data_IF_808154380156
#
_entry.id   IF_808154380156
#
_cell.length_a   1.000
_cell.length_b   1.000
_cell.length_c   1.000
_cell.angle_alpha   90.00
_cell.angle_beta   90.00
_cell.angle_gamma   90.00
#
_symmetry.space_group_name_H-M   'P 1'
#
loop_
_entity.id
_entity.type
_entity.pdbx_description
1 polymer ?
#
# COMPACT_ATOMS: atom_id res chain seq x y z
N UNK A 1 -11.74 10.80 -4.22
CA UNK A 1 -11.95 8.91 -4.98
C UNK A 1 -11.12 7.81 -4.47
N UNK A 2 -11.42 6.79 -3.48
CA UNK A 2 -11.11 6.06 -2.98
C UNK A 2 -10.46 4.53 -4.08
N UNK A 3 -9.39 4.06 -4.07
CA UNK A 3 -9.30 3.01 -5.23
C UNK A 3 -9.71 1.96 -4.51
N UNK A 4 -10.01 0.78 -4.46
CA UNK A 4 -10.06 -0.69 -3.81
C UNK A 4 -9.58 -1.31 -4.70
N UNK A 5 -8.26 -1.82 -4.45
CA UNK A 5 -7.94 -2.63 -5.65
C UNK A 5 -8.84 -4.28 -4.82
N UNK A 6 -8.65 -4.66 -6.10
CA UNK A 6 -9.31 -6.23 -5.87
C UNK A 6 -7.81 -7.52 -6.06
N UNK A 7 -8.04 -7.97 -5.18
CA UNK A 7 -6.93 -9.19 -4.46
C UNK A 7 -7.17 -10.12 -5.18
N UNK A 8 -8.42 -10.69 -4.91
CA UNK A 8 -9.15 -11.86 -4.80
C UNK A 8 -10.25 -12.27 -6.28
N UNK A 9 -10.54 -13.34 -7.07
CA UNK A 9 -11.64 -13.58 -7.76
C UNK A 9 -11.79 -14.89 -6.76
N UNK A 10 -13.14 -14.57 -6.88
CA UNK A 10 -13.94 -15.79 -6.36
C UNK A 10 -14.79 -16.56 -7.74
N UNK A 11 -13.91 -18.18 -8.00
CA UNK A 11 -14.54 -19.06 -9.28
C UNK A 11 -15.98 -18.78 -9.08
N UNK A 12 -16.65 -19.25 -10.43
CA UNK A 12 -18.20 -19.55 -10.48
C UNK A 12 -17.81 -21.00 -10.53
N UNK A 13 -19.09 -21.49 -10.84
CA UNK A 13 -19.81 -22.57 -11.30
C UNK A 13 -19.38 -23.11 -12.93
N UNK A 14 -17.95 -23.10 -13.24
CA UNK A 14 -17.49 -23.01 -14.30
C UNK A 14 -16.86 -23.15 -15.02
N UNK A 15 -16.20 -22.66 -16.25
CA UNK A 15 -14.64 -21.76 -17.19
C UNK A 15 -14.67 -20.44 -16.13
N UNK A 16 -13.03 -20.76 -15.84
CA UNK A 16 -12.59 -19.87 -14.32
C UNK A 16 -11.07 -19.34 -14.95
N UNK A 17 -10.91 -18.02 -14.88
CA UNK A 17 -10.02 -17.37 -15.25
C UNK A 17 -8.65 -18.35 -14.18
N UNK A 18 -7.53 -18.49 -15.43
CA UNK A 18 -6.25 -18.74 -14.66
C UNK A 18 -5.39 -17.93 -13.87
N UNK A 19 -4.39 -18.11 -12.86
CA UNK A 19 -3.96 -16.78 -12.24
C UNK A 19 -2.66 -17.77 -13.12
N UNK A 20 -1.37 -16.91 -13.42
CA UNK A 20 -0.90 -17.25 -14.29
C UNK A 20 0.85 -15.81 -13.64
N UNK A 21 2.03 -15.92 -14.25
CA UNK A 21 2.90 -15.38 -13.78
C UNK A 21 3.41 -15.24 -15.30
N UNK A 22 3.84 -13.37 -15.60
CA UNK A 22 4.36 -12.61 -17.16
C UNK A 22 5.98 -13.34 -16.93
N UNK A 23 6.07 -14.26 -17.74
CA UNK A 23 7.68 -14.21 -18.05
C UNK A 23 9.29 -13.73 -18.26
N UNK A 24 8.98 -12.33 -18.12
CA UNK A 24 9.49 -10.94 -18.37
C UNK A 24 9.53 -9.87 -16.94
N UNK A 25 8.09 -10.10 -16.73
CA UNK A 25 8.30 -8.88 -15.41
C UNK A 25 7.78 -9.56 -13.97
N UNK A 26 7.62 -10.65 -14.54
CA UNK A 26 7.54 -11.68 -13.09
C UNK A 26 5.99 -10.93 -12.38
N UNK A 27 5.26 -10.56 -13.00
CA UNK A 27 3.90 -9.83 -12.44
C UNK A 27 2.85 -10.76 -12.93
N UNK A 28 2.14 -11.03 -11.57
CA UNK A 28 1.12 -11.84 -11.48
C UNK A 28 -0.28 -11.37 -12.67
N UNK A 29 -0.67 -12.25 -12.96
CA UNK A 29 -1.69 -11.97 -14.09
C UNK A 29 -3.11 -13.16 -13.81
N UNK A 30 -4.51 -12.89 -14.46
CA UNK A 30 -5.57 -13.60 -14.39
C UNK A 30 -5.09 -13.53 -15.94
N UNK A 31 -5.36 -14.73 -16.40
CA UNK A 31 -5.98 -15.15 -17.59
C UNK A 31 -7.49 -15.45 -18.11
N UNK A 32 -7.80 -14.99 -19.24
CA UNK A 32 -9.21 -15.10 -19.62
C UNK A 32 -9.50 -15.49 -20.62
N UNK A 33 -9.68 -17.04 -20.57
CA UNK A 33 -10.72 -17.16 -21.74
C UNK A 33 -11.62 -17.47 -22.30
N UNK A 34 -12.19 -17.54 -23.27
CA UNK A 34 -14.07 -16.95 -23.63
C UNK A 34 -14.94 -17.75 -22.96
N UNK A 35 -16.27 -17.35 -22.65
CA UNK A 35 -17.25 -17.81 -21.22
C UNK A 35 -16.17 -17.82 -19.81
N UNK A 36 -15.09 -17.62 -19.44
CA UNK A 36 -14.62 -17.60 -18.46
C UNK A 36 -15.54 -16.42 -17.39
N UNK A 37 -15.74 -16.98 -16.03
CA UNK A 37 -16.37 -15.83 -15.37
C UNK A 37 -15.86 -15.67 -13.81
N UNK A 38 -15.49 -14.93 -13.50
CA UNK A 38 -15.39 -14.64 -11.59
C UNK A 38 -15.86 -13.36 -11.48
N UNK A 39 -16.05 -14.12 -10.25
CA UNK A 39 -16.68 -12.78 -9.20
C UNK A 39 -16.23 -12.00 -7.83
N UNK A 40 -16.64 -11.20 -7.43
CA UNK A 40 -15.74 -10.15 -6.72
C UNK A 40 -16.79 -8.84 -5.93
N UNK A 41 -16.24 -8.77 -4.78
CA UNK A 41 -17.01 -7.82 -4.16
C UNK A 41 -16.48 -6.93 -3.04
N UNK A 42 -16.88 -5.94 -2.71
CA UNK A 42 -16.33 -4.83 -2.62
C UNK A 42 -17.24 -4.14 -1.77
N UNK A 43 -17.00 -3.67 -0.38
CA UNK A 43 -17.80 -2.38 0.46
C UNK A 43 -17.87 -1.25 0.06
N UNK A 44 -18.47 -0.56 -0.35
CA UNK A 44 -18.98 0.60 -0.34
C UNK A 44 -18.22 2.03 0.23
N UNK A 45 -17.54 2.59 -0.03
CA UNK A 45 -16.86 3.56 1.38
C UNK A 45 -17.49 4.38 1.96
N UNK A 46 -17.69 4.69 3.35
CA UNK A 46 -17.96 5.32 4.04
C UNK A 46 -18.67 6.45 3.91
N UNK A 47 -17.36 7.49 3.08
CA UNK A 47 -17.71 8.61 2.54
C UNK A 47 -18.11 8.40 1.08
N UNK A 48 -18.72 7.90 0.56
CA UNK A 48 -19.29 7.92 -0.93
C UNK A 48 -20.30 8.88 -1.29
N UNK A 49 -20.27 9.58 -2.40
CA UNK A 49 -21.10 10.71 -2.86
C UNK A 49 -22.02 9.95 -3.40
N UNK A 50 -23.40 9.80 -2.70
CA UNK A 50 -24.97 8.90 -3.10
C UNK A 50 -24.90 9.56 -4.80
N UNK A 51 -25.38 9.22 -5.81
CA UNK A 51 -25.92 9.23 -6.87
C UNK A 51 -24.55 9.63 -7.97
N UNK A 52 -23.34 9.08 -7.73
CA UNK A 52 -22.42 8.98 -8.30
C UNK A 52 -21.96 7.72 -8.71
N UNK A 53 -21.56 7.22 -10.11
CA UNK A 53 -21.20 5.33 -10.51
C UNK A 53 -19.94 5.27 -9.95
N UNK A 54 -19.85 3.95 -9.61
CA UNK A 54 -18.66 3.20 -8.81
C UNK A 54 -18.07 2.66 -10.30
N UNK A 55 -16.88 3.13 -10.77
CA UNK A 55 -15.78 2.64 -11.79
C UNK A 55 -15.10 1.40 -11.67
N UNK A 56 -15.20 0.55 -12.11
CA UNK A 56 -14.01 -0.25 -12.27
C UNK A 56 -13.15 0.16 -13.58
N UNK A 57 -11.72 -0.43 -12.73
CA UNK A 57 -10.69 0.31 -13.73
C UNK A 57 -10.20 -1.27 -13.96
N UNK A 58 -10.09 -1.44 -15.01
CA UNK A 58 -9.55 -2.80 -15.38
C UNK A 58 -8.03 -2.71 -16.43
N UNK A 59 -7.14 -3.36 -16.11
CA UNK A 59 -5.48 -3.18 -16.35
C UNK A 59 -5.88 -4.30 -17.04
N UNK A 60 -5.41 -4.62 -18.76
CA UNK A 60 -5.44 -5.91 -19.60
C UNK A 60 -4.74 -5.79 -20.43
N UNK A 61 -4.29 -6.77 -20.93
CA UNK A 61 -3.56 -6.77 -22.44
C UNK A 61 -4.47 -6.49 -23.30
N UNK A 62 -4.35 -5.68 -24.92
CA UNK A 62 -4.80 -5.24 -25.74
C UNK A 62 -5.21 -6.48 -26.62
N UNK A 63 -6.43 -7.14 -27.33
CA UNK A 63 -6.66 -8.11 -28.22
C UNK A 63 -5.54 -7.64 -29.30
N UNK A 64 -5.55 -9.07 -30.02
CA UNK A 64 -4.54 -9.45 -31.24
C UNK A 64 -5.01 -7.91 -32.02
N UNK A 65 -4.01 -7.49 -32.92
CA UNK A 65 -4.47 -6.35 -34.06
C UNK A 65 -5.65 -7.05 -35.00
N UNK A 66 -6.40 -5.41 -34.96
CA UNK A 66 -7.62 -5.70 -35.41
C UNK A 66 -9.38 -6.58 -34.85
N UNK A 67 -8.64 -7.75 -33.66
CA UNK A 67 -9.26 -8.76 -33.05
C UNK A 67 -9.89 -7.48 -32.07
N UNK A 68 -11.26 -7.91 -31.23
CA UNK A 68 -12.10 -7.87 -30.40
C UNK A 68 -12.19 -8.69 -29.24
N UNK A 69 -12.79 -8.29 -28.45
CA UNK A 69 -12.86 -8.73 -26.67
C UNK A 69 -13.88 -7.92 -26.35
N UNK A 70 -14.93 -8.46 -25.68
CA UNK A 70 -15.94 -8.16 -24.58
C UNK A 70 -16.30 -8.80 -23.11
N UNK A 71 -16.61 -7.97 -22.94
CA UNK A 71 -16.98 -8.23 -21.14
C UNK A 71 -18.16 -8.14 -21.35
N UNK A 72 -18.73 -8.87 -20.10
CA UNK A 72 -20.58 -9.15 -19.73
C UNK A 72 -19.89 -8.65 -17.97
N UNK A 73 -20.73 -7.72 -17.59
CA UNK A 73 -20.69 -7.27 -16.07
C UNK A 73 -22.04 -7.80 -15.44
N UNK A 74 -22.02 -8.37 -14.48
CA UNK A 74 -23.03 -8.16 -13.65
C UNK A 74 -23.09 -7.76 -12.65
N UNK A 75 -23.84 -6.29 -11.85
CA UNK A 75 -23.44 -6.05 -10.40
C UNK A 75 -24.55 -6.23 -9.65
N UNK A 76 -24.53 -6.64 -8.68
CA UNK A 76 -25.48 -6.38 -7.33
C UNK A 76 -25.21 -5.64 -6.30
N UNK A 77 -25.92 -5.58 -5.79
CA UNK A 77 -26.21 -4.67 -4.17
C UNK A 77 -26.79 -4.86 -3.28
N UNK A 78 -26.03 -5.59 -2.01
CA UNK A 78 -26.54 -6.24 -1.21
C UNK A 78 -26.30 -4.77 0.48
N UNK A 79 -27.52 -4.70 0.30
CA UNK A 79 -27.24 -3.94 2.17
C UNK A 79 -27.71 -4.50 3.46
N UNK A 80 -26.23 -4.56 4.23
CA UNK A 80 -26.73 -5.45 5.40
C UNK A 80 -27.71 -4.78 6.13
N UNK A 81 -28.46 -5.71 6.66
CA UNK A 81 -29.62 -5.91 7.61
C UNK A 81 -31.21 -5.16 6.64
N UNK A 82 -31.34 -4.99 5.63
CA UNK A 82 -32.65 -4.58 4.64
C UNK A 82 -32.62 -5.78 3.69
N UNK A 83 -31.65 -6.26 2.86
CA UNK A 83 -32.16 -7.21 2.40
C UNK A 83 -32.18 -8.70 3.11
N UNK A 84 -32.63 -8.83 3.44
CA UNK A 84 -33.18 -10.60 4.10
C UNK A 84 -32.72 -11.46 3.02
N UNK A 85 -32.16 -12.78 3.51
CA UNK A 85 -31.67 -13.68 2.85
C UNK A 85 -32.65 -14.48 1.76
N UNK A 86 -34.04 -14.17 1.95
CA UNK A 86 -34.87 -14.55 0.46
C UNK A 86 -35.21 -13.14 -0.33
N UNK A 87 -35.05 -11.91 -0.22
CA UNK A 87 -35.20 -11.18 -1.12
C UNK A 87 -33.97 -11.23 -2.22
N UNK A 88 -34.99 -10.79 -3.36
CA UNK A 88 -34.58 -11.06 -4.35
C UNK A 88 -33.17 -9.30 -4.46
N UNK A 89 -31.80 -10.12 -4.32
CA UNK A 89 -30.45 -8.95 -4.79
C UNK A 89 -30.88 -7.98 -6.07
N UNK A 90 -31.04 -6.78 -5.84
CA UNK A 90 -31.21 -5.96 -7.25
C UNK A 90 -29.92 -6.05 -7.90
N UNK A 91 -30.22 -6.34 -9.26
CA UNK A 91 -29.41 -7.23 -11.06
C UNK A 91 -29.32 -6.18 -12.00
N UNK A 92 -28.00 -5.39 -12.73
CA UNK A 92 -27.99 -4.62 -13.62
C UNK A 92 -26.79 -5.39 -14.29
N UNK A 93 -26.85 -5.67 -16.06
CA UNK A 93 -25.94 -6.26 -16.22
C UNK A 93 -26.01 -5.08 -17.45
N UNK A 94 -24.34 -5.47 -18.09
CA UNK A 94 -23.98 -4.22 -18.91
C UNK A 94 -22.54 -4.99 -19.93
N UNK A 95 -22.44 -4.61 -21.11
CA UNK A 95 -21.61 -5.22 -22.20
C UNK A 95 -20.45 -4.19 -22.62
N UNK A 96 -19.28 -4.46 -22.30
CA UNK A 96 -17.87 -3.31 -22.67
C UNK A 96 -17.34 -4.09 -23.43
N UNK A 97 -17.14 -3.19 -25.23
CA UNK A 97 -16.35 -3.96 -26.08
C UNK A 97 -14.99 -3.58 -26.04
N UNK A 98 -13.83 -4.11 -26.85
CA UNK A 98 -12.78 -2.98 -26.76
C UNK A 98 -12.45 -3.75 -28.54
N UNK A 99 -11.59 -2.79 -29.26
CA UNK A 99 -11.10 -2.98 -30.45
C UNK A 99 -9.23 -2.43 -30.30
N UNK A 100 -8.43 -3.60 -30.81
CA UNK A 100 -7.19 -3.53 -30.34
C UNK A 100 -6.54 -1.90 -31.32
N UNK A 101 -5.93 -0.92 -30.62
CA UNK A 101 -5.26 -0.23 -31.42
C UNK A 101 -3.98 -1.15 -31.75
N UNK A 102 -3.88 -0.98 -33.07
CA UNK A 102 -2.50 -1.75 -33.69
C UNK A 102 -1.31 -2.34 -33.44
N UNK A 103 -1.50 -2.28 -32.07
CA UNK A 103 0.11 -2.94 -31.57
C UNK A 103 -0.75 -4.00 -30.49
N UNK A 104 -0.76 -5.68 -30.61
CA UNK A 104 -1.02 -6.79 -29.34
C UNK A 104 -0.47 -6.79 -29.00
N UNK A 105 -0.97 -7.30 -27.66
CA UNK A 105 -0.55 -7.67 -26.00
C UNK A 105 -0.24 -6.64 -25.19
N UNK A 106 -0.31 -5.44 -25.86
CA UNK A 106 -0.58 -4.12 -25.23
C UNK A 106 -0.98 -3.47 -23.97
N UNK A 107 -0.52 -3.30 -22.94
CA UNK A 107 -1.10 -3.24 -21.43
C UNK A 107 -1.61 -1.64 -21.47
N UNK A 108 -3.44 -2.12 -21.33
CA UNK A 108 -3.93 -0.92 -21.35
C UNK A 108 -5.04 -0.64 -20.46
N UNK A 109 -5.34 0.55 -19.50
CA UNK A 109 -6.27 0.76 -18.81
C UNK A 109 -7.79 1.44 -18.77
N UNK A 110 -8.62 1.03 -18.57
CA UNK A 110 -9.74 1.16 -19.08
C UNK A 110 -10.80 1.12 -18.03
N UNK A 111 -11.21 2.32 -17.84
CA UNK A 111 -12.59 2.87 -16.97
C UNK A 111 -13.99 2.33 -17.40
N UNK A 112 -14.63 1.62 -16.60
CA UNK A 112 -16.28 0.88 -16.81
C UNK A 112 -16.99 1.55 -15.95
N UNK A 113 -18.00 2.44 -15.87
CA UNK A 113 -18.80 2.27 -14.70
C UNK A 113 -19.67 1.19 -14.73
N UNK A 114 -19.95 0.47 -13.84
CA UNK A 114 -20.26 -0.59 -13.04
C UNK A 114 -21.73 -0.35 -12.94
N UNK A 115 -22.18 0.85 -12.48
CA UNK A 115 -23.38 1.17 -11.71
C UNK A 115 -24.01 2.68 -12.73
N UNK A 116 -25.58 2.82 -12.22
CA UNK A 116 -26.23 3.79 -13.23
C UNK A 116 -26.38 3.27 -14.71
N UNK A 117 -26.49 2.47 -15.14
CA UNK A 117 -26.76 1.99 -16.36
C UNK A 117 -28.38 2.83 -17.06
N UNK A 118 -29.08 2.80 -15.95
CA UNK A 118 -30.57 3.43 -15.53
C UNK A 118 -30.71 4.28 -15.07
N UNK A 119 -30.30 4.84 -13.82
CA UNK A 119 -30.23 6.28 -13.02
C UNK A 119 -27.81 6.40 -12.62
N UNK A 120 -27.26 7.54 -12.45
CA UNK A 120 -26.29 7.75 -11.95
C UNK A 120 -26.27 7.03 -10.33
N UNK A 121 -25.14 6.58 -10.25
CA UNK A 121 -25.12 5.59 -8.73
C UNK A 121 -26.43 4.88 -8.36
N UNK A 122 -26.87 4.42 -9.36
CA UNK A 122 -28.06 2.93 -9.17
C UNK A 122 -27.49 1.88 -9.56
N UNK A 123 -28.27 1.13 -8.87
CA UNK A 123 -28.32 -0.45 -9.46
C UNK A 123 -29.16 -1.01 -9.32
N UNK A 124 -30.35 -1.15 -10.39
CA UNK A 124 -31.66 -1.60 -10.63
C UNK A 124 -32.83 -0.78 -9.87
N UNK A 125 -32.38 0.65 -9.83
CA UNK A 125 -33.44 1.73 -9.51
C UNK A 125 -33.12 1.95 -7.78
N UNK A 126 -32.33 1.36 -7.63
CA UNK A 126 -31.90 1.24 -6.26
C UNK A 126 -30.37 2.37 -5.95
N UNK A 127 -30.59 3.49 -5.25
CA UNK A 127 -29.77 4.38 -5.11
C UNK A 127 -28.23 3.47 -3.78
N UNK A 128 -27.16 3.55 -4.19
CA UNK A 128 -26.46 2.79 -3.38
C UNK A 128 -25.76 3.93 -2.56
N UNK A 129 -25.67 3.40 -1.27
CA UNK A 129 -25.59 3.82 0.07
C UNK A 129 -24.15 3.98 0.04
N UNK A 130 -23.54 4.41 1.16
CA UNK A 130 -21.89 3.89 2.48
C UNK A 130 -22.54 2.69 2.88
N UNK A 131 -21.54 1.66 2.99
CA UNK A 131 -21.21 0.27 3.44
C UNK A 131 -22.16 -0.28 2.77
N UNK A 132 -23.19 -0.08 2.16
CA UNK A 132 -23.22 -1.30 0.85
C UNK A 132 -22.38 -2.62 0.81
N UNK A 133 -22.73 -3.63 0.06
CA UNK A 133 -21.75 -4.41 -0.27
C UNK A 133 -22.32 -4.33 -1.50
N UNK A 134 -20.88 -4.01 -3.10
CA UNK A 134 -21.24 -3.81 -4.34
C UNK A 134 -20.58 -5.53 -4.67
N UNK A 135 -21.29 -6.74 -5.25
CA UNK A 135 -20.66 -7.38 -6.02
C UNK A 135 -20.93 -7.39 -7.24
N UNK A 136 -19.61 -7.73 -7.93
CA UNK A 136 -19.43 -7.60 -9.40
C UNK A 136 -19.38 -9.24 -9.79
N UNK A 137 -19.81 -9.86 -10.61
CA UNK A 137 -19.71 -10.84 -11.76
C UNK A 137 -18.69 -10.29 -12.57
N UNK A 138 -17.67 -10.71 -13.48
CA UNK A 138 -17.49 -10.42 -14.97
C UNK A 138 -17.29 -11.71 -15.61
N UNK A 139 -17.68 -11.84 -16.61
CA UNK A 139 -17.46 -12.78 -17.68
C UNK A 139 -17.00 -12.20 -18.76
N UNK A 140 -16.44 -13.12 -19.63
CA UNK A 140 -15.49 -13.04 -20.95
C UNK A 140 -16.77 -13.50 -22.30
N UNK A 141 -17.54 -12.35 -23.12
CA UNK A 141 -18.37 -13.05 -24.18
C UNK A 141 -17.71 -13.13 -25.27
N UNK A 142 -18.57 -13.40 -26.49
CA UNK A 142 -18.13 -12.90 -27.78
C UNK A 142 -18.27 -11.59 -28.15
N UNK A 143 -17.58 -11.14 -28.61
CA UNK A 143 -17.67 -9.74 -29.51
C UNK A 143 -18.34 -9.79 -30.79
N UNK A 144 -18.75 -8.53 -30.88
CA UNK A 144 -19.97 -8.52 -32.00
C UNK A 144 -19.34 -8.98 -33.19
N UNK A 145 -18.34 -8.35 -33.54
CA UNK A 145 -17.63 -9.06 -34.53
C UNK A 145 -15.84 -9.32 -34.56
N UNK A 146 -15.28 -10.29 -35.19
CA UNK A 146 -13.53 -10.33 -35.20
C UNK A 146 -12.66 -10.66 -33.85
N UNK A 147 -13.84 -11.45 -33.30
CA UNK A 147 -13.65 -12.06 -31.83
C UNK A 147 -12.11 -12.50 -31.56
N UNK A 148 -10.96 -11.99 -30.73
CA UNK A 148 -9.97 -12.50 -30.79
C UNK A 148 -9.69 -14.11 -30.32
N UNK A 149 -9.35 -14.71 -30.83
CA UNK A 149 -9.43 -16.09 -29.93
C UNK A 149 -8.21 -16.57 -28.95
N UNK A 150 -7.02 -15.68 -28.22
CA UNK A 150 -6.14 -15.79 -27.49
C UNK A 150 -7.10 -15.55 -25.92
N UNK A 151 -6.49 -15.66 -25.51
CA UNK A 151 -7.02 -15.15 -23.84
C UNK A 151 -6.56 -14.14 -23.45
N UNK A 152 -7.73 -13.32 -22.96
CA UNK A 152 -7.34 -12.16 -22.30
C UNK A 152 -6.07 -11.48 -20.88
N UNK A 153 -4.71 -11.28 -21.25
CA UNK A 153 -4.66 -11.09 -19.41
C UNK A 153 -4.93 -9.78 -18.99
N UNK A 154 -5.68 -9.97 -17.58
CA UNK A 154 -6.02 -8.85 -16.57
C UNK A 154 -4.95 -8.68 -15.53
N UNK A 155 -4.19 -7.66 -15.36
CA UNK A 155 -2.86 -7.91 -14.89
C UNK A 155 -3.52 -6.96 -13.54
N UNK A 156 -4.48 -6.02 -13.19
CA UNK A 156 -5.18 -5.57 -12.15
C UNK A 156 -6.66 -5.16 -12.50
N UNK A 157 -7.54 -5.11 -11.22
CA UNK A 157 -8.78 -5.07 -11.45
C UNK A 157 -8.97 -4.04 -9.97
N UNK A 158 -9.72 -2.76 -10.23
CA UNK A 158 -9.96 -2.01 -8.90
C UNK A 158 -10.88 -1.09 -9.53
N UNK A 159 -12.33 -1.40 -8.21
CA UNK A 159 -12.89 -0.07 -8.11
C UNK A 159 -12.94 0.99 -7.48
N UNK A 160 -13.23 1.84 -8.13
CA UNK A 160 -12.98 3.89 -7.73
C UNK A 160 -14.68 3.76 -6.91
N UNK A 161 -14.52 4.74 -6.55
CA UNK A 161 -15.84 5.50 -5.90
C UNK A 161 -15.89 7.00 -5.87
N UNK A 162 -16.80 8.03 -6.32
CA UNK A 162 -16.84 9.47 -5.97
C UNK A 162 -16.98 9.38 -4.08
N UNK A 163 -16.57 10.18 -3.76
CA UNK A 163 -16.71 10.14 -2.66
C UNK A 163 -17.01 12.37 -2.91
N UNK A 164 -17.52 12.81 -1.52
CA UNK A 164 -18.06 13.89 -1.62
C UNK A 164 -17.03 15.14 -1.38
N UNK A 165 -15.62 14.37 -1.36
CA UNK A 165 -14.66 15.44 -0.90
C UNK A 165 -14.31 16.12 -2.30
N UNK A 166 -14.96 16.98 -2.50
CA UNK A 166 -15.24 18.41 -3.36
C UNK A 166 -14.37 19.39 -2.90
N UNK A 167 -12.50 19.07 -2.88
CA UNK A 167 -12.21 20.58 -3.39
C UNK A 167 -10.45 20.26 -3.07
N UNK A 168 -10.20 21.35 -3.78
CA UNK A 168 -8.74 21.89 -3.76
C UNK A 168 -8.55 21.61 -2.22
N UNK A 169 -6.94 20.46 -2.37
CA UNK A 169 -6.18 20.32 -0.91
C UNK A 169 -6.76 19.97 0.35
N UNK A 170 -7.93 19.24 0.52
CA UNK A 170 -8.36 19.15 2.43
C UNK A 170 -7.19 18.60 2.89
N UNK A 171 -6.16 18.56 2.77
CA UNK A 171 -4.91 18.43 3.87
C UNK A 171 -4.74 19.34 4.35
N UNK A 172 -4.86 19.76 5.74
CA UNK A 172 -3.85 20.89 6.48
C UNK A 172 -2.66 20.88 6.57
N UNK A 173 -2.10 21.64 7.28
CA UNK A 173 -0.16 21.72 7.51
C UNK A 173 0.26 21.62 6.44
N UNK A 174 1.65 20.98 6.88
CA UNK A 174 2.49 20.95 5.65
C UNK A 174 2.05 19.69 4.55
N UNK A 175 1.36 18.71 5.24
CA UNK A 175 0.92 17.68 4.25
C UNK A 175 0.12 19.11 2.60
N UNK A 176 -0.55 19.96 2.90
CA UNK A 176 -1.49 20.58 2.73
C UNK A 176 -0.28 21.59 1.39
N UNK A 177 1.15 22.04 2.19
CA UNK A 177 1.51 22.85 1.56
C UNK A 177 2.38 21.67 0.62
N UNK A 178 2.50 20.98 0.62
CA UNK A 178 3.41 20.04 0.01
C UNK A 178 2.66 19.30 -0.90
N UNK A 179 1.40 18.83 -1.09
CA UNK A 179 0.03 18.96 -2.28
C UNK A 179 -0.06 20.15 -3.51
N UNK A 180 0.29 20.94 -2.85
CA UNK A 180 -0.53 22.52 -3.57
C UNK A 180 1.07 22.61 -4.15
N UNK A 181 2.41 22.38 -3.64
CA UNK A 181 3.51 22.39 -4.30
C UNK A 181 3.79 21.39 -5.59
N UNK A 182 3.56 20.23 -5.14
CA UNK A 182 3.28 19.26 -6.16
C UNK A 182 1.84 19.63 -7.66
N UNK A 183 1.21 20.30 -7.34
CA UNK A 183 0.24 20.31 -8.53
C UNK A 183 0.62 21.60 -8.79
N UNK A 184 1.08 22.64 -8.24
CA UNK A 184 1.50 23.70 -8.83
C UNK A 184 2.95 23.53 -9.96
N UNK A 185 3.81 22.63 -9.47
CA UNK A 185 5.09 22.41 -10.02
C UNK A 185 4.62 21.19 -11.56
N UNK A 186 3.85 20.05 -11.21
CA UNK A 186 3.33 19.37 -12.20
C UNK A 186 1.98 20.26 -13.25
N UNK A 187 1.83 21.38 -12.89
CA UNK A 187 0.66 22.30 -13.78
C UNK A 187 -0.42 21.84 -14.04
N UNK A 188 -1.27 21.02 -12.35
CA UNK A 188 -2.96 20.70 -12.81
C UNK A 188 -3.40 21.30 -11.16
N UNK A 189 -4.47 22.02 -11.52
CA UNK A 189 -4.61 23.30 -10.62
C UNK A 189 -6.24 22.35 -10.18
N UNK A 190 -6.55 21.29 -11.40
CA UNK A 190 -7.58 20.61 -10.72
C UNK A 190 -7.58 19.08 -9.88
N UNK A 191 -6.39 18.94 -10.06
CA UNK A 191 -6.48 17.44 -9.45
C UNK A 191 -6.64 16.34 -9.86
N UNK A 192 -7.03 16.22 -10.98
CA UNK A 192 -7.47 14.93 -12.18
C UNK A 192 -6.73 13.87 -12.89
N UNK A 193 -5.42 14.57 -13.05
CA UNK A 193 -4.39 13.44 -13.10
C UNK A 193 -3.55 12.90 -12.10
N UNK A 194 -3.52 13.91 -10.92
CA UNK A 194 -2.57 14.28 -9.39
C UNK A 194 -3.62 14.12 -8.78
N UNK A 195 -4.76 12.73 -7.95
CA UNK A 195 -5.94 12.90 -7.10
C UNK A 195 -4.76 12.86 -5.67
N UNK A 196 -5.27 13.44 -4.56
CA UNK A 196 -4.47 13.74 -3.50
C UNK A 196 -4.43 12.71 -2.62
N UNK A 197 -5.04 11.56 -3.47
CA UNK A 197 -4.68 10.27 -2.54
C UNK A 197 -3.52 9.46 -3.21
N UNK A 198 -2.95 9.73 -4.82
CA UNK A 198 -1.89 9.39 -4.99
C UNK A 198 -0.69 9.96 -4.18
N UNK A 199 -0.89 11.43 -4.68
CA UNK A 199 0.25 12.43 -3.26
C UNK A 199 0.39 11.94 -2.29
N UNK A 200 -0.54 11.59 -1.18
CA UNK A 200 -0.01 10.84 -0.14
C UNK A 200 0.40 9.58 -0.36
N UNK A 201 -0.26 8.45 -0.99
CA UNK A 201 0.42 7.30 -1.46
C UNK A 201 1.83 7.46 -1.70
N UNK A 202 2.50 8.30 -2.63
CA UNK A 202 3.51 8.67 -3.00
C UNK A 202 4.45 9.40 -1.32
N UNK A 203 4.08 10.44 -0.77
CA UNK A 203 5.00 10.69 0.33
C UNK A 203 4.90 9.47 1.27
N UNK A 204 3.78 8.77 1.61
CA UNK A 204 3.84 7.76 2.94
C UNK A 204 4.91 6.64 1.93
N UNK A 205 4.84 6.29 0.85
CA UNK A 205 6.13 5.74 -0.08
C UNK A 205 7.90 6.27 0.27
N UNK A 206 7.25 7.90 0.32
CA UNK A 206 9.33 8.25 0.38
C UNK A 206 9.32 7.74 1.82
N UNK A 207 8.50 8.21 3.02
CA UNK A 207 8.20 8.07 4.07
C UNK A 207 9.32 6.25 4.59
N UNK A 208 8.74 5.28 3.75
CA UNK A 208 9.03 3.69 3.66
C UNK A 208 10.66 3.76 3.50
N UNK A 209 11.09 4.75 2.67
CA UNK A 209 12.14 4.42 1.88
C UNK A 209 13.31 5.25 2.56
N UNK A 210 12.95 6.45 3.77
CA UNK A 210 13.83 6.61 4.25
C UNK A 210 14.14 5.75 5.19
N UNK A 211 13.03 4.93 5.60
CA UNK A 211 13.18 3.81 6.55
C UNK A 211 14.40 2.53 6.40
N UNK A 212 14.01 2.90 5.02
CA UNK A 212 15.11 1.78 4.92
C UNK A 212 16.37 2.03 4.38
N UNK A 213 16.61 3.00 4.56
CA UNK A 213 18.15 3.94 4.79
C UNK A 213 18.62 4.18 6.05
N UNK A 214 17.09 3.81 6.70
CA UNK A 214 17.58 3.99 8.52
C UNK A 214 17.72 5.36 8.89
N UNK A 215 17.28 5.99 8.37
CA UNK A 215 16.72 7.68 8.93
C UNK A 215 16.08 7.45 10.29
N UNK A 216 15.02 6.75 10.49
CA UNK A 216 14.34 7.56 11.68
C UNK A 216 14.66 6.15 12.69
N UNK A 217 15.22 6.75 13.60
CA UNK A 217 15.75 6.25 14.65
C UNK A 217 15.15 6.44 16.24
N UNK A 218 15.13 5.41 17.25
CA UNK A 218 14.42 6.08 18.61
C UNK A 218 14.77 5.08 19.41
N UNK A 219 14.67 5.50 20.46
CA UNK A 219 15.37 4.84 21.57
C UNK A 219 13.69 4.39 22.57
N UNK A 220 13.61 2.81 22.89
CA UNK A 220 12.47 2.50 23.01
C UNK A 220 12.97 1.34 24.71
N UNK A 221 11.91 1.36 25.57
CA UNK A 221 12.66 0.63 26.57
C UNK A 221 11.40 -0.69 27.05
N UNK A 222 11.71 -1.77 27.30
CA UNK A 222 11.56 -2.71 27.36
C UNK A 222 11.22 -3.64 28.36
N UNK A 223 10.24 -4.21 28.89
CA UNK A 223 10.19 -4.92 29.97
C UNK A 223 10.86 -6.23 30.01
N UNK A 224 11.28 -6.62 31.25
CA UNK A 224 12.25 -7.79 31.34
C UNK A 224 11.36 -8.34 32.63
N UNK A 225 11.42 -9.86 31.99
CA UNK A 225 10.88 -10.69 33.41
C UNK A 225 11.76 -11.73 33.41
N UNK A 226 12.16 -11.93 35.06
CA UNK A 226 12.72 -13.10 35.60
C UNK A 226 12.22 -14.37 34.81
N UNK A 227 13.64 -15.05 34.70
CA UNK A 227 13.60 -16.46 33.98
C UNK A 227 13.24 -16.43 32.47
N UNK A 228 12.67 -15.52 32.08
CA UNK A 228 12.41 -15.01 30.72
C UNK A 228 13.31 -15.18 29.65
N UNK A 229 13.50 -15.77 28.20
CA UNK A 229 14.58 -15.54 27.50
C UNK A 229 14.06 -14.61 26.41
N UNK A 230 12.67 -14.34 26.29
CA UNK A 230 11.99 -14.48 25.29
C UNK A 230 11.25 -13.10 25.23
N UNK A 231 11.21 -11.86 24.50
CA UNK A 231 10.50 -10.69 23.92
C UNK A 231 10.43 -10.65 22.59
N UNK A 232 8.82 -10.69 22.86
CA UNK A 232 7.87 -10.27 21.12
C UNK A 232 8.49 -8.93 20.81
N UNK A 233 9.27 -8.56 19.82
CA UNK A 233 9.31 -6.89 19.68
C UNK A 233 8.33 -6.00 18.61
N UNK A 234 7.21 -6.75 18.35
CA UNK A 234 6.13 -6.17 17.46
C UNK A 234 5.00 -6.10 18.74
N UNK A 235 4.80 -7.20 19.61
CA UNK A 235 3.75 -6.85 21.09
C UNK A 235 4.37 -5.51 21.88
N UNK A 236 5.77 -5.27 22.18
CA UNK A 236 6.58 -4.27 22.66
C UNK A 236 6.48 -3.33 22.08
N UNK A 237 6.87 -2.82 20.71
CA UNK A 237 7.03 -1.73 19.37
C UNK A 237 6.57 -1.83 18.44
N UNK A 238 5.40 -1.78 18.15
CA UNK A 238 4.42 -2.24 16.73
C UNK A 238 5.08 -1.79 15.23
N UNK A 239 5.92 -0.68 15.16
CA UNK A 239 6.40 0.13 14.48
C UNK A 239 8.41 -0.72 14.12
N UNK A 240 8.43 -1.43 15.44
CA UNK A 240 9.74 -2.09 15.10
C UNK A 240 10.13 -1.93 13.43
N UNK A 241 11.56 -2.12 12.90
CA UNK A 241 11.61 -2.72 11.21
C UNK A 241 13.02 -3.02 12.22
N UNK A 242 14.18 -2.63 12.50
CA UNK A 242 15.22 -3.16 12.68
C UNK A 242 16.35 -2.96 14.48
N UNK A 243 16.93 -3.56 14.74
CA UNK A 243 17.60 -3.65 16.26
C UNK A 243 18.98 -3.40 15.53
N UNK A 244 19.27 -1.78 16.50
CA UNK A 244 20.90 -1.38 16.24
C UNK A 244 21.77 -1.77 17.43
N UNK A 245 21.11 -1.55 18.38
CA UNK A 245 22.03 -1.98 19.90
C UNK A 245 20.86 -1.87 20.89
N UNK A 246 20.99 -2.98 21.74
CA UNK A 246 20.69 -3.56 23.25
C UNK A 246 21.26 -2.90 23.88
N UNK A 247 20.70 -2.43 25.29
CA UNK A 247 21.59 -2.54 26.76
C UNK A 247 20.76 -3.21 27.62
N UNK A 248 21.13 -4.21 28.41
CA UNK A 248 20.42 -4.31 29.46
C UNK A 248 20.17 -2.94 30.99
N UNK A 249 19.66 -3.19 31.89
CA UNK A 249 19.20 -2.03 32.44
C UNK A 249 20.19 -2.05 33.43
N UNK A 250 21.12 -0.82 33.98
CA UNK A 250 22.05 -0.71 35.16
C UNK A 250 23.67 -0.92 33.87
N UNK A 251 23.58 -1.58 33.02
CA UNK A 251 24.69 -1.49 32.27
C UNK A 251 24.91 -0.47 30.74
N UNK A 252 26.27 0.16 31.13
CA UNK A 252 26.52 0.70 30.16
C UNK A 252 27.48 0.17 29.27
N UNK A 253 27.26 -0.92 28.89
CA UNK A 253 27.77 -1.48 27.89
C UNK A 253 27.09 -2.26 27.09
N UNK A 254 26.77 -2.13 25.39
CA UNK A 254 25.44 -3.00 25.14
C UNK A 254 25.72 -4.12 24.72
N UNK A 255 24.77 -5.23 25.31
CA UNK A 255 24.77 -6.59 24.79
C UNK A 255 24.98 -6.81 23.67
N UNK A 256 25.82 -7.79 23.44
CA UNK A 256 26.83 -8.78 22.34
C UNK A 256 25.73 -9.32 21.29
N UNK A 257 25.60 -8.94 20.55
CA UNK A 257 24.88 -9.90 19.19
C UNK A 257 25.95 -10.92 18.80
N UNK A 258 24.64 -11.94 18.81
CA UNK A 258 25.09 -13.27 18.18
C UNK A 258 24.87 -13.61 16.93
N UNK A 259 25.36 -14.12 16.20
CA UNK A 259 25.44 -14.17 15.08
C UNK A 259 25.06 -15.23 14.26
N UNK A 260 24.19 -15.87 15.33
CA UNK A 260 23.20 -16.85 14.57
C UNK A 260 22.15 -17.40 15.60
N UNK A 261 20.47 -17.52 15.37
CA UNK A 261 20.04 -18.37 16.51
C UNK A 261 20.22 -20.04 16.78
N UNK A 262 21.61 -20.46 15.99
CA UNK A 262 22.25 -21.60 16.49
C UNK A 262 22.99 -21.35 17.81
N UNK A 263 23.49 -20.22 17.56
CA UNK A 263 24.99 -19.21 18.65
C UNK A 263 24.32 -19.82 19.94
N UNK A 264 22.54 -19.51 20.11
CA UNK A 264 22.17 -19.16 20.63
C UNK A 264 21.68 -20.04 21.61
N UNK A 265 20.89 -21.27 21.17
CA UNK A 265 20.46 -22.50 20.88
C UNK A 265 22.17 -23.03 21.77
N UNK A 266 22.98 -22.90 20.80
CA UNK A 266 24.42 -23.72 21.79
C UNK A 266 24.36 -23.27 22.89
N UNK A 267 24.79 -21.94 23.46
CA UNK A 267 24.58 -21.39 24.74
C UNK A 267 23.83 -21.96 25.86
N UNK A 268 22.16 -21.55 25.03
CA UNK A 268 21.11 -22.37 26.05
C UNK A 268 21.60 -24.28 26.78
N UNK A 269 21.82 -24.82 25.54
CA UNK A 269 22.00 -25.84 26.22
C UNK A 269 23.41 -26.46 26.85
N UNK A 270 24.52 -25.50 26.25
CA UNK A 270 26.04 -25.67 27.21
C UNK A 270 25.96 -25.44 28.91
N UNK A 271 25.06 -24.23 29.30
CA UNK A 271 24.76 -23.81 30.72
C UNK A 271 22.98 -23.28 30.82
N UNK A 272 22.39 -24.25 31.59
CA UNK A 272 21.05 -23.24 31.86
C UNK A 272 21.31 -22.52 33.07
N UNK A 273 21.68 -21.14 32.47
CA UNK A 273 22.17 -19.84 33.53
C UNK A 273 21.03 -18.32 33.94
N UNK A 274 21.07 -18.55 35.21
CA UNK A 274 20.50 -17.01 35.34
C UNK A 274 21.09 -15.92 35.60
N UNK A 275 21.06 -14.92 35.48
CA UNK A 275 22.03 -13.60 35.36
C UNK A 275 21.88 -12.16 34.68
N UNK A 276 22.78 -11.42 34.68
CA UNK A 276 22.85 -9.98 34.13
C UNK A 276 22.95 -10.74 32.07
N UNK A 277 21.52 -10.13 31.76
CA UNK A 277 21.66 -10.29 30.15
C UNK A 277 22.99 -10.06 29.00
N UNK A 278 23.88 -11.37 28.79
CA UNK A 278 24.88 -10.37 27.86
C UNK A 278 25.13 -10.65 26.43
N UNK A 279 24.07 -11.27 25.96
CA UNK A 279 23.78 -11.22 24.61
C UNK A 279 22.68 -11.34 24.16
N UNK A 280 22.87 -11.18 22.91
CA UNK A 280 21.15 -11.36 22.34
C UNK A 280 21.37 -11.56 20.55
N UNK A 281 19.87 -12.27 20.51
CA UNK A 281 19.62 -12.45 18.69
C UNK A 281 18.41 -12.22 18.80
N UNK A 282 17.87 -11.99 17.51
CA UNK A 282 16.77 -11.31 17.01
C UNK A 282 16.29 -12.39 15.90
N UNK A 283 15.19 -12.80 15.95
CA UNK A 283 15.06 -13.95 14.98
C UNK A 283 13.10 -13.90 14.90
N UNK A 284 12.72 -13.66 13.60
CA UNK A 284 11.42 -13.55 13.24
C UNK A 284 10.42 -12.95 14.08
N UNK A 285 10.77 -11.47 14.45
CA UNK A 285 10.49 -10.44 15.81
C UNK A 285 10.90 -10.58 17.01
N UNK A 286 11.45 -11.92 17.21
CA UNK A 286 11.32 -12.11 18.53
C UNK A 286 12.87 -11.68 18.97
N UNK A 287 12.80 -11.02 20.06
CA UNK A 287 14.55 -10.81 20.74
C UNK A 287 14.79 -11.67 21.69
N UNK A 288 15.61 -12.43 21.42
CA UNK A 288 15.86 -13.69 22.34
C UNK A 288 17.56 -13.21 22.98
N UNK A 289 17.41 -13.68 24.69
CA UNK A 289 18.49 -13.12 25.21
C UNK A 289 19.34 -13.85 26.41
N UNK A 290 20.36 -13.75 26.31
CA UNK A 290 21.11 -15.13 27.15
C UNK A 290 22.41 -14.02 28.18
N UNK A 291 22.54 -14.68 29.77
CA UNK A 291 21.36 -15.71 29.88
C UNK A 291 20.27 -14.83 30.65
N UNK A 292 19.72 -15.62 30.88
CA UNK A 292 18.27 -14.92 31.51
C UNK A 292 18.19 -14.43 32.49
N UNK A 293 17.37 -13.09 32.60
CA UNK A 293 17.63 -12.18 33.57
C UNK A 293 17.42 -12.80 34.73
N UNK A 294 18.22 -12.74 35.96
CA UNK A 294 17.76 -13.17 37.31
C UNK A 294 15.99 -12.18 37.95
N UNK A 295 16.21 -10.94 37.14
CA UNK A 295 15.52 -9.93 38.15
C UNK A 295 14.40 -9.56 36.99
N UNK A 296 13.07 -9.44 37.18
CA UNK A 296 11.92 -8.50 36.68
C UNK A 296 12.52 -7.29 36.68
N UNK A 297 12.36 -6.57 36.09
CA UNK A 297 12.49 -5.03 35.90
C UNK A 297 11.31 -4.90 34.75
N UNK A 298 10.49 -3.67 35.00
CA UNK A 298 9.80 -3.07 34.11
C UNK A 298 10.61 -2.09 32.71
N UNK A 299 11.98 -1.27 33.24
CA UNK A 299 12.56 -0.86 32.27
C UNK A 299 14.29 -2.00 31.90
N UNK A 300 13.84 -2.93 31.81
CA UNK A 300 15.04 -4.12 31.68
C UNK A 300 15.89 -3.92 31.06
N UNK A 301 15.30 -3.44 29.40
CA UNK A 301 15.84 -3.02 28.19
C UNK A 301 15.85 -2.10 27.34
N UNK A 302 16.91 -1.27 27.57
CA UNK A 302 16.41 0.12 26.32
C UNK A 302 17.20 -0.31 24.92
N UNK A 303 16.79 -0.25 23.91
CA UNK A 303 16.60 -0.83 22.77
C UNK A 303 16.60 0.64 21.70
N UNK A 304 17.87 0.46 21.21
CA UNK A 304 18.02 1.61 20.26
C UNK A 304 18.24 0.62 18.65
N UNK A 305 16.69 1.47 18.09
CA UNK A 305 16.35 0.64 16.71
C UNK A 305 15.33 1.90 15.61
N UNK A 306 15.91 1.35 14.39
CA UNK A 306 14.89 1.94 13.76
C UNK A 306 13.29 1.39 13.67
N UNK A 307 12.21 2.25 13.16
CA UNK A 307 10.82 2.41 13.33
C UNK A 307 10.47 3.29 12.01
N UNK A 308 8.98 2.47 11.37
CA UNK A 308 8.19 2.83 11.03
C UNK A 308 7.40 3.91 10.92
N UNK A 309 7.38 5.23 10.95
CA UNK A 309 6.44 6.41 11.29
C UNK A 309 4.80 5.89 11.13
N UNK A 310 3.91 6.51 11.53
CA UNK A 310 2.66 6.13 11.20
C UNK A 310 2.52 7.04 9.88
N UNK A 311 1.74 6.47 8.81
CA UNK A 311 1.35 7.03 7.19
C UNK A 311 0.56 8.26 7.70
N UNK A 312 0.91 9.81 7.28
CA UNK A 312 0.79 10.34 7.00
C UNK A 312 -0.97 10.02 6.50
N UNK A 313 -1.57 11.26 6.81
CA UNK A 313 -3.49 11.23 6.16
C UNK A 313 -3.45 12.74 6.06
N UNK A 314 -4.87 13.01 5.41
CA UNK A 314 -5.22 14.79 5.20
C UNK A 314 -5.69 14.95 6.76
N UNK A 315 -5.81 14.01 7.87
CA UNK A 315 -6.61 13.86 9.38
C UNK A 315 -5.86 15.62 10.07
N UNK A 316 -6.55 16.45 10.26
CA UNK A 316 -6.25 17.78 11.11
C UNK A 316 -5.41 17.44 12.12
N UNK A 317 -5.16 16.02 12.52
CA UNK A 317 -4.33 15.65 13.67
C UNK A 317 -3.33 15.58 13.74
N UNK A 318 -2.92 14.66 12.53
CA UNK A 318 -1.35 14.86 12.19
C UNK A 318 -1.05 15.01 10.47
N UNK A 319 -1.04 16.44 10.35
CA UNK A 319 -1.12 16.95 9.04
C UNK A 319 0.26 17.11 8.44
N UNK A 320 1.40 16.88 9.28
CA UNK A 320 2.82 17.16 9.18
C UNK A 320 3.56 16.06 8.96
N UNK A 321 4.55 15.79 8.14
CA UNK A 321 5.68 14.82 8.05
C UNK A 321 6.44 14.78 8.99
N UNK A 322 7.02 13.73 9.58
CA UNK A 322 7.55 13.57 10.95
C UNK A 322 9.30 13.96 10.58
N UNK A 323 9.76 14.63 9.34
CA UNK A 323 11.21 15.31 9.11
C UNK A 323 10.66 16.81 9.04
N UNK A 324 11.94 17.31 9.67
CA UNK A 324 11.99 19.41 9.49
C UNK A 324 11.36 19.59 8.45
N UNK A 325 10.70 20.66 8.65
CA UNK A 325 10.26 21.05 7.30
C UNK A 325 11.21 22.21 6.21
N UNK A 326 12.18 22.17 6.99
CA UNK A 326 13.74 23.01 5.70
C UNK A 326 13.45 21.45 4.86
N UNK A 327 13.26 20.08 4.87
CA UNK A 327 13.40 19.26 4.10
C UNK A 327 11.69 18.83 3.30
N UNK A 328 10.78 19.59 3.33
CA UNK A 328 9.69 19.32 2.71
C UNK A 328 9.38 18.68 1.01
N UNK A 329 10.60 19.67 0.34
CA UNK A 329 10.79 20.11 -0.96
C UNK A 329 11.20 18.14 -1.26
N UNK A 330 11.96 17.27 -0.47
CA UNK A 330 11.84 16.07 -0.35
C UNK A 330 10.72 15.13 -0.77
N UNK A 331 9.84 15.15 -0.55
CA UNK A 331 8.70 14.79 -0.93
C UNK A 331 7.74 15.20 -2.38
N UNK A 332 8.21 16.37 -2.42
CA UNK A 332 7.52 17.11 -3.36
C UNK A 332 8.31 16.58 -4.94
N UNK A 333 9.16 16.67 -5.12
CA UNK A 333 10.37 16.15 -5.47
C UNK A 333 10.43 14.21 -5.63
N UNK A 334 10.03 13.53 -4.78
CA UNK A 334 9.62 12.23 -4.66
C UNK A 334 7.88 11.84 -5.49
N UNK A 335 7.28 12.33 -5.27
CA UNK A 335 5.96 12.56 -5.23
C UNK A 335 5.86 12.86 -7.25
N UNK A 336 6.34 14.30 -7.81
CA UNK A 336 6.83 14.35 -8.74
C UNK A 336 7.80 13.24 -10.22
N UNK A 337 8.35 12.65 -9.42
CA UNK A 337 8.98 11.43 -10.01
C UNK A 337 8.07 10.61 -9.96
N UNK A 338 7.47 10.13 -9.42
CA UNK A 338 6.32 9.08 -8.95
C UNK A 338 5.64 9.08 -10.20
N UNK A 339 4.92 10.46 -10.32
CA UNK A 339 3.87 11.06 -11.46
C UNK A 339 4.41 10.86 -12.69
N UNK A 340 5.42 11.34 -13.09
CA UNK A 340 6.09 11.13 -14.42
C UNK A 340 6.59 9.65 -14.73
N UNK A 341 6.80 8.80 -13.99
CA UNK A 341 6.57 7.48 -14.17
C UNK A 341 5.31 7.22 -14.55
N UNK A 342 4.03 7.49 -13.65
CA UNK A 342 3.23 6.72 -14.06
C UNK A 342 2.39 7.71 -15.65
N UNK A 343 3.27 8.96 -15.96
CA UNK A 343 2.98 9.23 -16.85
C UNK A 343 3.75 8.95 -18.38
N UNK A 344 4.60 7.85 -18.18
CA UNK A 344 5.83 7.46 -18.95
C UNK A 344 5.87 7.93 -20.17
N UNK A 345 4.08 7.76 -21.11
CA UNK A 345 4.14 7.88 -22.58
C UNK A 345 3.97 9.01 -22.59
N UNK A 346 3.79 10.37 -21.58
CA UNK A 346 4.07 11.93 -22.30
C UNK A 346 5.02 12.25 -22.75
N UNK A 347 5.06 13.04 -24.16
CA UNK A 347 6.40 13.47 -24.50
C UNK A 347 6.84 14.45 -23.08
N UNK A 348 8.69 13.81 -23.06
CA UNK A 348 9.39 14.60 -21.91
C UNK A 348 9.07 13.89 -21.05
N UNK A 349 8.26 12.76 -20.36
CA UNK A 349 8.21 12.28 -18.85
C UNK A 349 9.40 11.52 -18.40
N UNK A 350 9.88 10.74 -19.34
CA UNK A 350 11.26 10.13 -18.61
C UNK A 350 12.78 11.26 -18.82
N UNK A 351 12.47 12.68 -19.21
CA UNK A 351 13.70 13.70 -19.14
C UNK A 351 13.30 14.29 -17.81
N UNK A 352 11.85 14.31 -17.46
CA UNK A 352 11.19 14.80 -16.37
C UNK A 352 11.37 13.78 -14.83
N UNK A 353 10.89 12.82 -15.40
CA UNK A 353 11.56 11.88 -14.51
C UNK A 353 12.76 11.74 -13.82
N UNK A 354 13.98 11.93 -14.36
CA UNK A 354 15.35 11.69 -14.34
C UNK A 354 15.67 12.89 -13.34
N UNK A 355 14.71 13.93 -14.49
CA UNK A 355 15.13 15.54 -13.14
C UNK A 355 14.73 15.46 -12.06
N UNK A 356 13.87 15.02 -11.64
CA UNK A 356 13.24 14.92 -10.30
C UNK A 356 13.63 13.69 -9.58
N UNK A 357 14.43 13.11 -10.06
CA UNK A 357 14.64 12.08 -9.52
C UNK A 357 16.29 12.12 -9.07
N UNK A 358 16.93 13.12 -9.70
CA UNK A 358 18.35 13.55 -9.55
C UNK A 358 18.07 14.94 -8.39
N UNK A 359 17.21 15.27 -8.61
CA UNK A 359 16.99 16.53 -6.99
C UNK A 359 16.27 15.58 -5.77
N UNK A 360 15.39 14.66 -6.17
CA UNK A 360 15.08 13.79 -5.29
C UNK A 360 16.50 13.12 -4.12
N UNK A 361 17.13 12.36 -4.64
CA UNK A 361 18.69 12.17 -4.64
C UNK A 361 19.74 12.97 -3.73
N UNK A 362 19.36 14.13 -4.24
CA UNK A 362 19.82 15.80 -3.97
C UNK A 362 19.60 16.10 -2.43
N UNK A 363 18.18 16.29 -2.31
CA UNK A 363 17.55 16.83 -1.56
C UNK A 363 17.69 15.33 0.16
N UNK A 364 17.69 13.97 -0.30
CA UNK A 364 17.68 13.20 0.22
C UNK A 364 19.39 13.09 1.01
N UNK A 365 20.07 13.11 -0.03
CA UNK A 365 21.40 13.54 0.66
C UNK A 365 21.94 14.54 1.44
N UNK A 366 21.17 15.49 1.35
CA UNK A 366 21.48 16.90 2.38
C UNK A 366 20.62 16.35 3.80
N UNK A 367 19.43 15.63 3.25
CA UNK A 367 18.66 15.16 4.98
C UNK A 367 19.16 14.15 5.84
N UNK A 368 19.90 12.94 5.28
CA UNK A 368 21.04 11.93 5.81
C UNK A 368 22.23 12.50 5.93
N UNK A 369 22.57 13.64 5.24
CA UNK A 369 23.96 14.09 5.90
C UNK A 369 24.02 15.30 6.53
N UNK A 370 23.17 15.85 6.69
CA UNK A 370 22.87 17.10 8.12
C UNK A 370 22.81 16.30 9.28
N UNK A 371 22.22 14.90 9.18
CA UNK A 371 22.46 14.13 9.89
C UNK A 371 23.90 13.38 10.63
N UNK A 372 25.23 14.22 11.49
CA UNK A 372 26.38 13.57 12.14
C UNK A 372 25.53 12.54 12.77
N UNK A 373 25.85 11.36 12.60
CA UNK A 373 25.38 10.37 13.47
C UNK A 373 25.52 11.00 14.63
N UNK A 374 24.37 10.97 15.91
CA UNK A 374 24.59 11.35 17.17
C UNK A 374 25.17 10.36 17.85
N UNK A 375 26.43 10.67 18.22
CA UNK A 375 27.26 10.30 19.12
C UNK A 375 26.96 10.93 20.21
N UNK A 376 25.80 10.24 20.81
CA UNK A 376 25.29 10.07 22.12
C UNK A 376 26.35 9.80 23.41
N UNK A 377 26.97 10.44 23.72
CA UNK A 377 27.45 10.53 24.59
C UNK A 377 26.60 10.33 25.66
N UNK A 378 26.71 8.54 26.19
CA UNK A 378 25.81 8.23 27.69
C UNK A 378 25.62 9.57 28.42
N UNK A 379 25.10 10.36 28.74
CA UNK A 379 24.46 10.76 30.08
C UNK A 379 24.52 9.99 31.29
N UNK A 380 25.66 10.23 31.55
CA UNK A 380 26.30 9.39 33.53
C UNK A 380 25.17 9.88 34.32
N UNK A 381 23.98 9.25 34.37
CA UNK A 381 23.16 9.18 35.69
C UNK A 381 24.15 9.29 36.66
N UNK A 382 23.44 10.14 37.51
CA UNK A 382 24.07 9.90 39.06
C UNK A 382 23.33 9.98 40.15
#
# INVERSE_FOLDING_TARGET
>A
MPVIPIQRLTPVSGSVPTEMYDPVSLAAYWEWELEDEAHFSVTVPQKYDPGTNAVLVLHESTPSVSARHKWQFTCSLIRPGVHSTNEATPTETFLSEIISAENPDRLVSRSIAVTGASVQGHIAGIQIAPADLLSVSMKRVSASSDEDPSAIKVFGLAIEFWTDDTSVSECAGRCGQIVDAVRDLFNESTGGFLPDRFILRSINRCLRHLTQENYWRRESWLPCVAGSNRISLLEAVPDFQQLHHIYYSGCSVPMKPLGSFQEYEELKTGCDSTGVPEYYVVQNTDLYVWPRASQSLESGFCMYHSYLPEDITCSPVNPNPPIPGAHDLLFVYYVLKEAFLKDRHAPGADVKFHEYSALYEQEKQRLLGAGDSPHLGLRSYR
#
